data_IF_950188895759
#
_entry.id   IF_950188895759
#
_cell.length_a   1.000
_cell.length_b   1.000
_cell.length_c   1.000
_cell.angle_alpha   90.00
_cell.angle_beta   90.00
_cell.angle_gamma   90.00
#
_symmetry.space_group_name_H-M   'P 1'
#
loop_
_entity.id
_entity.type
_entity.pdbx_description
1 polymer ?
#
# COMPACT_ATOMS: atom_id res chain seq x y z
N UNK A 1 7.83 9.61 -0.20
CA UNK A 1 7.02 9.95 1.27
C UNK A 1 8.11 9.11 1.77
N UNK A 2 7.77 10.19 3.20
CA UNK A 2 8.30 9.14 4.40
C UNK A 2 7.51 8.46 4.83
N UNK A 3 7.39 6.82 4.80
CA UNK A 3 6.20 5.85 5.94
C UNK A 3 6.14 6.16 6.95
N UNK A 4 6.37 7.03 7.95
CA UNK A 4 6.48 7.10 9.05
C UNK A 4 5.14 7.87 9.32
N UNK A 5 4.07 7.18 10.72
CA UNK A 5 3.03 7.47 10.75
C UNK A 5 3.07 9.00 11.82
N UNK A 6 1.97 9.37 12.57
CA UNK A 6 2.19 10.20 13.38
C UNK A 6 2.90 9.82 14.59
N UNK A 7 2.92 8.85 15.08
CA UNK A 7 3.52 8.13 16.49
C UNK A 7 5.20 7.97 16.56
N UNK A 8 5.48 8.87 14.97
CA UNK A 8 6.93 8.34 14.36
C UNK A 8 7.70 6.92 14.49
N UNK A 9 6.28 5.82 14.32
CA UNK A 9 6.94 4.98 13.56
C UNK A 9 6.62 4.48 12.37
N UNK A 10 6.63 3.03 11.97
CA UNK A 10 6.36 3.01 10.26
C UNK A 10 4.87 2.55 10.00
N UNK A 11 4.34 3.32 9.04
CA UNK A 11 3.32 3.57 8.45
C UNK A 11 2.27 2.53 8.55
N UNK A 12 1.22 1.98 8.77
CA UNK A 12 0.52 0.62 8.48
C UNK A 12 -0.22 1.05 6.99
N UNK A 13 -0.54 0.15 6.66
CA UNK A 13 -1.13 0.01 5.17
C UNK A 13 -2.28 0.87 4.75
N UNK A 14 -3.28 0.99 6.24
CA UNK A 14 -4.47 1.88 6.52
C UNK A 14 -3.99 3.01 6.14
N UNK A 15 -2.44 3.79 7.07
CA UNK A 15 -2.16 5.00 7.23
C UNK A 15 -1.58 5.36 5.44
N UNK A 16 -0.88 4.92 4.73
CA UNK A 16 -0.53 4.87 3.54
C UNK A 16 -1.82 5.22 2.44
N UNK A 17 -2.83 4.66 3.19
CA UNK A 17 -4.30 4.63 1.96
C UNK A 17 -4.71 5.77 2.08
N UNK A 18 -5.17 6.44 3.52
CA UNK A 18 -5.51 7.62 4.25
C UNK A 18 -4.51 8.57 3.57
N UNK A 19 -3.53 8.75 3.43
CA UNK A 19 -2.32 9.42 3.17
C UNK A 19 -2.13 9.88 1.54
N UNK A 20 -2.38 8.88 1.12
CA UNK A 20 -2.85 9.24 -0.97
C UNK A 20 -4.22 9.99 -1.19
N UNK A 21 -5.18 9.50 -0.48
CA UNK A 21 -6.75 9.59 -0.21
C UNK A 21 -6.73 11.43 0.32
N UNK A 22 -6.09 11.85 0.70
CA UNK A 22 -5.51 13.05 1.57
C UNK A 22 -5.00 13.96 0.42
N UNK A 23 -3.99 13.21 0.45
CA UNK A 23 -2.95 13.93 -0.58
C UNK A 23 -2.94 14.35 -2.16
N UNK A 24 -3.78 13.53 -2.92
CA UNK A 24 -4.02 13.47 -4.13
C UNK A 24 -5.93 12.99 -4.46
N UNK A 25 -6.33 12.70 -3.45
CA UNK A 25 -8.00 12.38 -3.76
C UNK A 25 -8.41 11.06 -3.91
N UNK A 26 -7.30 10.41 -4.20
CA UNK A 26 -7.34 9.02 -5.02
C UNK A 26 -7.81 8.28 -3.85
N UNK A 27 -8.85 7.19 -4.25
CA UNK A 27 -9.35 6.03 -3.79
C UNK A 27 -8.62 4.55 -4.21
N UNK A 28 -7.85 3.94 -3.80
CA UNK A 28 -6.95 3.25 -3.70
C UNK A 28 -7.90 1.47 -3.73
N UNK A 29 -8.27 1.04 -4.49
CA UNK A 29 -8.41 -0.42 -4.90
C UNK A 29 -7.72 -1.76 -4.27
N UNK A 30 -6.27 -1.75 -5.20
CA UNK A 30 -5.40 -2.33 -5.00
C UNK A 30 -4.16 -1.65 -4.66
N UNK A 31 -3.78 -2.13 -3.21
CA UNK A 31 -2.17 -1.89 -3.24
C UNK A 31 -1.13 -2.89 -3.14
N UNK A 32 0.28 -2.97 -4.29
CA UNK A 32 1.24 -3.86 -4.09
C UNK A 32 2.81 -3.69 -4.01
N UNK A 33 3.67 -4.07 -3.76
CA UNK A 33 4.83 -4.15 -3.68
C UNK A 33 5.40 -5.10 -4.46
N UNK A 34 5.93 -4.81 -6.03
CA UNK A 34 6.26 -6.03 -7.04
C UNK A 34 5.07 -6.65 -7.40
N UNK A 35 5.51 -7.85 -6.64
CA UNK A 35 4.33 -8.88 -6.99
C UNK A 35 3.49 -9.47 -5.76
N UNK A 36 3.90 -8.61 -4.47
CA UNK A 36 3.00 -8.93 -3.48
C UNK A 36 1.57 -8.08 -2.88
N UNK A 37 0.61 -8.68 -3.12
CA UNK A 37 -0.17 -7.52 -2.41
C UNK A 37 -0.50 -7.30 -1.15
N UNK A 38 -0.47 -6.28 -0.77
CA UNK A 38 -0.45 -5.75 0.32
C UNK A 38 -1.71 -4.84 0.85
N UNK A 39 -2.86 -4.83 0.02
CA UNK A 39 -4.03 -4.22 -0.06
C UNK A 39 -4.79 -5.02 -1.04
N UNK A 40 -6.16 -5.83 -1.22
CA UNK A 40 -6.97 -5.69 -2.36
C UNK A 40 -8.65 -5.20 -1.35
N UNK A 41 -9.12 -4.70 -2.12
CA UNK A 41 -10.68 -4.14 -1.41
C UNK A 41 -11.59 -5.24 -1.66
N UNK A 42 -11.42 -5.98 -3.07
CA UNK A 42 -12.24 -7.18 -3.40
C UNK A 42 -11.76 -8.23 -2.60
N UNK A 43 -10.73 -8.72 -1.59
CA UNK A 43 -11.02 -9.56 -0.76
C UNK A 43 -11.75 -9.33 0.59
N UNK A 44 -11.53 -10.87 1.43
CA UNK A 44 -13.01 -10.76 2.31
C UNK A 44 -12.35 -9.99 3.60
N UNK A 45 -13.73 -9.66 4.09
CA UNK A 45 -13.60 -8.31 5.55
C UNK A 45 -12.25 -9.11 6.16
N UNK A 46 -12.21 -10.42 6.36
CA UNK A 46 -11.13 -10.29 7.28
C UNK A 46 -10.10 -10.20 6.81
N UNK A 47 -9.53 -10.60 6.10
CA UNK A 47 -8.29 -10.59 4.95
C UNK A 47 -7.79 -8.88 5.01
N UNK A 48 -9.03 -7.96 4.59
CA UNK A 48 -8.45 -7.10 4.45
C UNK A 48 -8.29 -5.90 5.86
N UNK A 49 -9.40 -6.66 6.73
CA UNK A 49 -8.92 -5.93 8.33
C UNK A 49 -7.46 -6.42 8.82
N UNK A 50 -7.02 -7.29 8.34
CA UNK A 50 -5.88 -7.74 8.88
C UNK A 50 -4.32 -7.16 7.96
N UNK A 51 -4.85 -6.53 6.86
CA UNK A 51 -3.88 -6.35 5.76
C UNK A 51 -3.62 -4.78 5.99
N UNK A 52 -5.26 -4.06 6.41
CA UNK A 52 -4.71 -2.60 6.94
C UNK A 52 -4.46 -2.46 7.80
N UNK A 53 -4.57 -3.17 9.09
CA UNK A 53 -3.62 -3.07 10.52
C UNK A 53 -2.18 -3.31 10.19
N UNK A 54 -1.79 -4.32 9.40
CA UNK A 54 -0.44 -4.39 9.09
C UNK A 54 0.69 -3.50 8.85
N UNK A 55 1.94 -2.86 9.12
CA UNK A 55 2.65 -2.20 8.98
C UNK A 55 3.13 -2.69 8.02
N UNK A 56 3.56 -1.47 6.51
CA UNK A 56 4.07 -1.90 5.18
C UNK A 56 5.25 -3.16 5.75
N UNK A 57 6.35 -3.40 6.23
CA UNK A 57 7.66 -3.80 6.33
C UNK A 57 6.78 -5.69 6.92
N UNK A 58 6.21 -5.41 7.54
CA UNK A 58 5.38 -6.59 8.45
C UNK A 58 4.39 -7.32 7.29
N UNK A 59 3.92 -6.55 6.46
CA UNK A 59 3.36 -7.25 5.31
C UNK A 59 4.03 -7.68 3.83
N UNK A 60 5.21 -7.31 3.99
CA UNK A 60 6.30 -8.20 3.31
C UNK A 60 6.70 -9.06 3.79
N UNK A 61 7.41 -9.01 4.76
CA UNK A 61 7.74 -10.06 5.76
C UNK A 61 7.41 -11.32 5.58
N UNK A 62 5.72 -11.06 5.98
CA UNK A 62 4.86 -12.31 5.77
C UNK A 62 4.82 -12.99 4.28
N UNK A 63 5.18 -12.02 3.38
CA UNK A 63 5.28 -12.39 1.93
C UNK A 63 6.26 -13.19 1.90
N UNK A 64 7.64 -13.44 2.31
CA UNK A 64 8.79 -13.58 2.46
C UNK A 64 9.65 -12.71 1.90
N UNK A 65 9.39 -11.26 1.65
CA UNK A 65 10.53 -10.60 1.21
C UNK A 65 11.39 -9.75 2.44
N UNK A 66 12.64 -9.19 1.75
CA UNK A 66 13.71 -8.52 2.39
C UNK A 66 13.05 -7.77 2.84
N UNK A 67 13.28 -7.14 4.02
CA UNK A 67 13.35 -6.00 4.56
C UNK A 67 14.03 -4.51 3.78
N UNK A 68 13.14 -3.38 3.08
CA UNK A 68 14.16 -2.86 2.18
C UNK A 68 14.07 -1.04 3.08
N UNK A 69 14.86 -0.30 2.75
CA UNK A 69 14.60 1.26 3.53
C UNK A 69 13.72 1.61 2.45
N UNK A 70 13.76 1.43 1.30
CA UNK A 70 13.04 1.99 0.44
C UNK A 70 12.20 1.31 0.13
N UNK A 71 10.40 1.15 -0.35
CA UNK A 71 9.62 0.37 -0.66
C UNK A 71 9.36 0.83 -1.98
N UNK A 72 8.76 0.19 -3.15
CA UNK A 72 8.18 1.07 -4.50
C UNK A 72 6.90 0.16 -4.73
N UNK A 73 6.20 1.02 -4.07
CA UNK A 73 4.31 0.94 -4.09
C UNK A 73 3.65 1.12 -5.32
N UNK A 74 3.14 -0.06 -6.00
CA UNK A 74 1.86 0.19 -7.40
C UNK A 74 0.72 -0.22 -6.70
N UNK A 75 -0.08 0.56 -7.25
CA UNK A 75 -1.69 1.08 -6.91
C UNK A 75 -2.56 0.98 -7.89
N UNK A 76 -3.47 0.61 -7.73
CA UNK A 76 -4.84 0.57 -8.51
C UNK A 76 -6.27 1.70 -8.05
N UNK A 77 -6.60 2.51 -8.38
CA UNK A 77 -7.81 3.42 -8.16
C UNK A 77 -9.26 2.84 -8.39
N UNK A 78 -9.93 3.40 -7.85
CA UNK A 78 -11.35 3.14 -7.88
C UNK A 78 -11.77 4.40 -9.55
N UNK A 79 -12.31 3.35 -10.39
CA UNK A 79 -12.62 4.03 -11.96
C UNK A 79 -11.02 3.51 -12.71
N UNK A 80 -10.27 3.00 -12.16
CA UNK A 80 -9.13 2.58 -13.07
C UNK A 80 -9.39 1.08 -14.01
N UNK A 81 -8.95 0.38 -15.12
CA UNK A 81 -9.05 -0.13 -15.23
C UNK A 81 -7.88 -1.38 -14.68
N UNK A 82 -7.80 -2.24 -13.88
CA UNK A 82 -6.51 -3.05 -13.12
C UNK A 82 -5.60 -3.45 -14.59
N UNK A 83 -5.91 -3.81 -15.86
CA UNK A 83 -5.30 -3.99 -17.36
C UNK A 83 -5.18 -2.82 -18.10
N UNK A 84 -5.50 -1.74 -17.40
CA UNK A 84 -5.02 -0.39 -18.43
C UNK A 84 -3.49 -0.47 -18.11
N UNK A 85 -2.42 -0.43 -18.68
CA UNK A 85 -1.10 0.06 -18.71
C UNK A 85 -0.75 1.24 -18.42
N UNK A 86 -1.63 1.74 -17.93
CA UNK A 86 -2.12 3.57 -17.96
C UNK A 86 -0.82 3.68 -16.14
N UNK A 87 0.43 4.19 -16.80
CA UNK A 87 1.46 5.53 -16.13
C UNK A 87 1.12 6.07 -14.82
N UNK A 88 0.60 5.39 -13.76
CA UNK A 88 0.55 6.34 -13.05
C UNK A 88 2.12 5.74 -11.83
N UNK A 89 3.18 6.85 -11.50
CA UNK A 89 4.00 6.45 -11.49
C UNK A 89 4.34 5.99 -9.93
N UNK A 90 5.17 4.28 -9.53
CA UNK A 90 5.32 4.19 -8.18
C UNK A 90 4.86 5.37 -7.09
N UNK A 91 4.72 4.60 -5.67
CA UNK A 91 4.73 5.60 -4.85
C UNK A 91 6.32 5.11 -3.70
N UNK A 92 6.67 5.89 -3.78
CA UNK A 92 7.99 5.82 -3.25
C UNK A 92 7.53 5.91 -1.82
N UNK A 93 8.07 4.68 -0.75
CA UNK A 93 8.33 5.27 0.34
C UNK A 93 9.60 4.95 1.24
N UNK A 94 9.67 5.90 2.01
CA UNK A 94 11.15 5.14 3.39
C UNK A 94 11.02 5.14 4.25
N UNK A 95 10.98 3.60 4.70
CA UNK A 95 10.86 2.95 6.00
C UNK A 95 12.15 3.75 7.13
#
# INVERSE_FOLDING_TARGET
>A
MQAVGADGQEMTVQEVLDWMQRTHGWTVTMLLHGYTMLYDRGGDEETRARQLAQRLSASLEDAGEPRRRELQLTYVCEGEDPEAEDARPPLLCSL
#
